data_IF_879419356163
#
_entry.id   IF_879419356163
#
_cell.length_a   1.000
_cell.length_b   1.000
_cell.length_c   1.000
_cell.angle_alpha   90.00
_cell.angle_beta   90.00
_cell.angle_gamma   90.00
#
_symmetry.space_group_name_H-M   'P 1'
#
loop_
_entity.id
_entity.type
_entity.pdbx_description
1 polymer ?
#
# COMPACT_ATOMS: atom_id res chain seq x y z
N UNK A 1 -28.15 1.98 14.21
CA UNK A 1 -28.40 0.65 14.39
C UNK A 1 -27.07 0.22 13.57
N UNK A 2 -26.13 -0.66 13.86
CA UNK A 2 -25.14 -1.12 13.86
C UNK A 2 -25.13 -2.30 12.67
N UNK A 3 -24.93 -2.11 11.36
CA UNK A 3 -25.21 -3.55 10.31
C UNK A 3 -24.99 -4.46 10.78
N UNK A 4 -25.88 -5.71 10.76
CA UNK A 4 -25.83 -7.34 11.39
C UNK A 4 -24.45 -7.48 10.19
N UNK A 5 -23.93 -8.38 11.48
CA UNK A 5 -22.74 -8.97 10.67
C UNK A 5 -22.99 -9.79 9.63
N UNK A 6 -22.44 -10.05 8.13
CA UNK A 6 -22.86 -11.03 7.20
C UNK A 6 -22.20 -12.20 7.55
N UNK A 7 -22.52 -13.26 7.12
CA UNK A 7 -22.00 -15.05 6.96
C UNK A 7 -20.45 -15.10 6.38
N UNK A 8 -20.25 -13.81 5.43
CA UNK A 8 -18.99 -13.71 5.17
C UNK A 8 -17.74 -12.13 5.38
N UNK A 9 -18.16 -12.02 6.09
CA UNK A 9 -17.91 -10.74 7.62
C UNK A 9 -16.27 -11.66 8.08
N UNK A 10 -15.46 -11.19 8.02
CA UNK A 10 -14.19 -12.08 9.34
C UNK A 10 -14.64 -11.42 10.50
N UNK A 11 -13.99 -12.15 11.63
CA UNK A 11 -14.32 -12.01 12.67
C UNK A 11 -13.71 -10.98 13.39
N UNK A 12 -13.85 -10.05 14.05
CA UNK A 12 -13.01 -9.41 14.62
C UNK A 12 -11.64 -9.72 14.90
N UNK A 13 -10.57 -8.64 14.56
CA UNK A 13 -9.32 -8.82 15.28
C UNK A 13 -9.06 -8.99 16.62
N UNK A 14 -7.85 -9.77 17.21
CA UNK A 14 -7.91 -9.88 18.59
C UNK A 14 -6.73 -9.12 19.46
N UNK A 15 -5.86 -8.58 18.38
CA UNK A 15 -4.89 -7.74 18.66
C UNK A 15 -4.25 -7.18 17.53
N UNK A 16 -3.57 -5.97 17.62
CA UNK A 16 -2.50 -5.42 16.63
C UNK A 16 -1.63 -6.28 16.13
N UNK A 17 -1.53 -7.43 16.32
CA UNK A 17 -0.48 -8.12 16.03
C UNK A 17 0.10 -8.15 14.34
N UNK A 18 -0.78 -7.61 13.36
CA UNK A 18 -0.95 -7.71 11.87
C UNK A 18 -0.45 -6.46 11.63
N UNK A 19 -0.28 -5.02 12.36
CA UNK A 19 -0.85 -3.68 12.36
C UNK A 19 0.37 -3.23 11.59
N UNK A 20 0.95 -2.82 10.31
CA UNK A 20 1.15 -1.54 10.26
C UNK A 20 0.83 -0.60 10.28
N UNK A 21 1.33 0.57 10.79
CA UNK A 21 1.15 1.41 10.34
C UNK A 21 2.04 2.67 9.19
N UNK A 22 1.32 3.36 8.26
CA UNK A 22 1.67 4.04 7.57
C UNK A 22 2.12 5.32 7.84
N UNK A 23 3.58 5.67 7.53
CA UNK A 23 3.81 6.69 7.44
C UNK A 23 3.41 7.67 7.17
N UNK A 24 2.50 7.81 6.21
CA UNK A 24 1.81 8.77 5.04
C UNK A 24 0.59 9.08 6.46
N UNK A 25 0.05 8.08 7.13
CA UNK A 25 -0.84 8.59 8.39
C UNK A 25 -0.65 9.74 9.19
N UNK A 26 0.67 10.19 9.22
CA UNK A 26 1.12 10.91 9.89
C UNK A 26 2.44 11.74 9.71
N UNK A 27 1.61 12.17 8.21
CA UNK A 27 2.35 13.05 7.14
C UNK A 27 3.32 14.22 7.88
N UNK A 28 2.71 14.84 8.92
CA UNK A 28 3.76 15.87 9.53
C UNK A 28 4.46 15.80 9.82
N UNK A 29 4.62 14.65 10.93
CA UNK A 29 5.72 13.77 11.44
C UNK A 29 6.98 13.40 10.89
N UNK A 30 8.23 13.26 11.77
CA UNK A 30 8.89 13.06 10.66
C UNK A 30 9.62 11.53 11.06
N UNK A 31 10.05 10.65 10.02
CA UNK A 31 9.93 9.33 10.11
C UNK A 31 10.78 8.89 11.66
N UNK A 32 11.52 9.40 12.16
CA UNK A 32 12.04 8.94 13.79
C UNK A 32 10.72 9.54 14.32
N UNK A 33 9.85 10.45 14.62
CA UNK A 33 8.88 10.46 15.35
C UNK A 33 8.21 9.56 15.29
N UNK A 34 7.76 8.99 14.14
CA UNK A 34 6.78 7.80 13.84
C UNK A 34 7.05 6.96 14.75
N UNK A 35 8.70 6.13 14.08
CA UNK A 35 9.12 4.95 14.65
C UNK A 35 8.99 5.44 16.03
N UNK A 36 9.54 5.98 17.08
CA UNK A 36 9.46 6.08 18.83
C UNK A 36 7.96 5.63 18.81
N UNK A 37 6.93 6.85 18.39
CA UNK A 37 5.48 6.52 18.78
C UNK A 37 4.63 5.66 18.20
N UNK A 38 5.32 4.87 17.45
CA UNK A 38 4.47 3.00 16.97
C UNK A 38 5.58 2.60 18.06
N UNK A 39 6.90 2.30 18.55
CA UNK A 39 7.27 1.53 19.44
C UNK A 39 6.38 1.93 21.13
N UNK A 40 6.12 3.02 21.07
CA UNK A 40 5.68 3.70 22.33
C UNK A 40 3.96 2.78 22.83
N UNK A 41 3.46 2.88 21.72
CA UNK A 41 1.77 2.43 21.60
C UNK A 41 2.24 1.05 21.26
N UNK A 42 3.12 0.19 20.98
CA UNK A 42 3.37 -1.52 20.94
C UNK A 42 2.79 -1.43 19.74
N UNK A 43 2.71 -0.73 18.45
CA UNK A 43 2.43 -1.37 16.96
C UNK A 43 3.69 -1.51 16.28
N UNK A 44 3.58 -2.95 16.11
CA UNK A 44 4.99 -3.81 15.58
C UNK A 44 5.60 -3.34 14.13
N UNK A 45 4.23 -3.06 13.30
CA UNK A 45 5.57 -2.66 11.63
C UNK A 45 5.07 -1.26 11.68
N UNK A 46 5.44 -1.41 10.67
CA UNK A 46 5.89 0.51 10.30
C UNK A 46 5.91 0.25 8.40
N UNK A 47 5.01 1.07 7.80
CA UNK A 47 5.01 1.36 5.84
C UNK A 47 6.04 2.44 6.40
N UNK A 48 6.92 2.64 4.92
CA UNK A 48 8.22 3.95 5.06
C UNK A 48 8.02 4.74 3.43
N UNK A 49 7.62 5.83 3.27
CA UNK A 49 7.42 6.68 2.16
C UNK A 49 8.94 7.00 1.63
N UNK A 50 9.06 6.88 0.76
CA UNK A 50 10.72 7.24 0.46
C UNK A 50 11.48 8.68 0.57
N UNK A 51 10.18 9.72 0.56
CA UNK A 51 10.11 11.21 0.54
C UNK A 51 10.64 11.39 1.94
N UNK A 52 10.21 10.58 3.49
CA UNK A 52 10.44 11.01 4.06
C UNK A 52 12.32 9.79 4.96
N UNK A 53 12.51 9.19 4.09
CA UNK A 53 14.26 8.79 3.73
C UNK A 53 15.12 9.88 3.24
N UNK A 54 14.40 10.60 2.38
CA UNK A 54 15.60 11.86 1.69
C UNK A 54 15.74 12.27 3.06
N UNK A 55 14.84 13.24 4.17
CA UNK A 55 15.67 13.42 5.12
C UNK A 55 16.44 12.65 5.82
N UNK A 56 15.90 11.87 6.21
CA UNK A 56 16.58 10.84 7.47
C UNK A 56 17.25 10.25 7.30
N UNK A 57 17.74 9.90 5.96
CA UNK A 57 18.65 8.98 5.38
C UNK A 57 18.28 7.36 5.59
N UNK A 58 18.64 6.79 4.51
CA UNK A 58 17.81 5.20 4.50
C UNK A 58 18.68 4.26 5.76
N UNK A 59 20.14 4.40 5.80
CA UNK A 59 20.88 3.51 7.04
C UNK A 59 20.55 4.22 7.96
N UNK A 60 20.16 5.42 8.99
CA UNK A 60 19.52 5.87 9.47
C UNK A 60 18.24 5.23 10.29
N UNK A 61 17.57 4.92 9.28
CA UNK A 61 16.44 4.79 8.98
C UNK A 61 15.82 3.16 9.45
N UNK A 62 16.83 2.53 8.96
CA UNK A 62 17.13 1.31 9.00
C UNK A 62 17.54 0.47 10.81
N UNK A 63 18.13 1.63 10.72
CA UNK A 63 18.99 1.54 12.47
C UNK A 63 17.77 1.93 13.52
N UNK A 64 17.26 3.30 13.54
CA UNK A 64 15.96 3.06 14.37
C UNK A 64 15.23 2.39 14.10
N UNK A 65 14.12 1.74 12.80
CA UNK A 65 13.56 0.44 12.99
C UNK A 65 13.91 -0.39 13.60
N UNK A 66 15.34 -1.10 13.74
CA UNK A 66 15.40 -2.34 14.13
C UNK A 66 15.73 -2.08 15.70
N UNK A 67 16.41 -0.98 16.23
CA UNK A 67 16.60 -0.38 17.32
C UNK A 67 15.14 -0.25 18.20
N UNK A 68 14.15 -0.36 17.45
CA UNK A 68 12.85 0.16 17.86
C UNK A 68 12.12 -1.08 18.31
N UNK A 69 12.69 -2.39 17.51
CA UNK A 69 11.83 -3.45 17.56
C UNK A 69 10.40 -3.88 16.55
N UNK A 70 10.33 -2.78 15.30
CA UNK A 70 9.73 -2.88 14.69
C UNK A 70 10.28 -3.75 13.21
N UNK A 71 9.42 -4.45 12.29
CA UNK A 71 9.28 -4.92 10.99
C UNK A 71 8.77 -3.62 9.96
N UNK A 72 9.42 -3.77 8.97
CA UNK A 72 8.85 -3.02 7.46
C UNK A 72 7.65 -3.67 6.99
N UNK A 73 6.48 -3.40 6.71
CA UNK A 73 5.87 -3.87 5.68
C UNK A 73 5.85 -3.67 3.89
N UNK A 74 6.33 -2.37 4.06
CA UNK A 74 6.58 -1.81 2.62
C UNK A 74 7.04 -0.73 2.78
N UNK A 75 7.66 -0.31 1.36
CA UNK A 75 8.24 0.91 1.21
C UNK A 75 7.55 1.84 -0.22
N UNK A 76 6.88 3.14 -0.21
CA UNK A 76 6.24 3.35 -0.93
C UNK A 76 6.97 4.83 -1.62
N UNK A 77 7.20 4.65 -2.21
CA UNK A 77 6.53 3.94 -3.47
C UNK A 77 7.43 3.44 -4.84
N UNK A 78 7.31 3.05 -5.58
CA UNK A 78 8.24 2.38 -6.85
C UNK A 78 7.02 2.93 -7.75
N UNK A 79 7.46 2.63 -8.86
CA UNK A 79 6.63 2.64 -10.65
C UNK A 79 6.24 3.52 -11.12
N UNK A 80 5.49 4.50 -11.74
CA UNK A 80 5.91 5.72 -12.91
C UNK A 80 6.15 4.88 -13.80
N UNK A 81 6.28 3.98 -14.23
CA UNK A 81 7.05 3.75 -15.35
C UNK A 81 6.79 5.00 -17.05
N UNK A 82 5.67 4.56 -17.25
CA UNK A 82 5.51 5.28 -18.52
C UNK A 82 5.62 6.77 -18.46
N UNK A 83 6.38 7.23 -19.63
CA UNK A 83 7.10 8.20 -20.05
C UNK A 83 6.94 8.32 -21.52
N UNK A 84 6.93 9.59 -22.07
CA UNK A 84 7.33 9.74 -23.73
C UNK A 84 8.27 9.65 -24.35
N UNK A 85 9.52 9.50 -23.56
CA UNK A 85 10.80 9.10 -24.16
C UNK A 85 11.01 7.93 -23.65
N UNK A 86 11.94 6.94 -24.49
CA UNK A 86 12.91 6.22 -23.96
C UNK A 86 14.08 6.98 -23.13
N UNK A 87 14.73 7.62 -23.36
CA UNK A 87 15.33 8.27 -22.04
C UNK A 87 14.58 8.32 -20.60
N UNK A 88 13.27 9.12 -20.93
CA UNK A 88 12.79 9.09 -19.21
C UNK A 88 12.40 7.84 -18.83
N UNK A 89 11.70 6.93 -19.39
CA UNK A 89 11.44 5.38 -19.07
C UNK A 89 12.83 4.55 -18.35
N UNK A 90 13.93 4.91 -19.35
CA UNK A 90 15.61 4.35 -18.28
C UNK A 90 15.28 4.98 -17.60
N UNK A 91 15.51 5.82 -17.26
CA UNK A 91 15.37 7.40 -15.36
C UNK A 91 14.42 6.95 -14.52
N UNK A 92 13.20 6.41 -15.51
CA UNK A 92 12.23 5.67 -13.97
C UNK A 92 12.85 4.34 -13.48
N UNK A 93 13.21 3.69 -14.65
CA UNK A 93 13.56 2.20 -14.53
C UNK A 93 15.23 2.40 -12.96
N UNK A 94 15.91 3.21 -13.75
CA UNK A 94 16.90 3.48 -12.29
C UNK A 94 16.47 3.86 -11.23
N UNK A 95 15.59 4.94 -10.82
CA UNK A 95 14.97 5.34 -9.97
C UNK A 95 14.23 3.68 -8.73
N UNK A 96 13.47 3.55 -9.84
CA UNK A 96 13.06 2.03 -9.27
C UNK A 96 13.76 0.85 -8.99
N UNK A 97 15.30 0.86 -9.16
CA UNK A 97 16.16 0.31 -8.88
C UNK A 97 16.79 0.33 -7.54
N UNK A 98 17.01 2.34 -7.27
CA UNK A 98 17.19 2.72 -6.28
C UNK A 98 16.10 2.27 -4.77
N UNK A 99 14.42 2.45 -5.48
CA UNK A 99 13.78 2.22 -4.48
C UNK A 99 13.73 0.94 -4.11
N UNK A 100 14.07 -0.10 -5.30
CA UNK A 100 14.59 -1.40 -4.09
C UNK A 100 15.63 -1.70 -3.28
N UNK A 101 16.88 -0.62 -3.42
CA UNK A 101 18.22 -0.89 -2.85
C UNK A 101 17.43 -0.13 -0.96
N UNK A 102 16.59 0.72 -1.37
CA UNK A 102 16.08 1.51 -0.13
C UNK A 102 15.19 0.08 0.82
N UNK A 103 14.69 -0.31 0.11
CA UNK A 103 13.57 -1.42 0.91
C UNK A 103 14.27 -2.54 0.93
N UNK A 104 15.14 -2.91 0.34
CA UNK A 104 16.30 -4.05 0.63
C UNK A 104 17.13 -4.18 2.20
N UNK A 105 17.85 -2.08 1.92
CA UNK A 105 18.19 -1.68 2.97
C UNK A 105 17.70 -1.60 4.72
N UNK A 106 16.24 -1.25 3.81
CA UNK A 106 15.22 -1.26 5.55
C UNK A 106 15.12 -2.97 6.11
N UNK A 107 14.99 -3.73 5.18
CA UNK A 107 13.74 -5.17 5.25
C UNK A 107 12.74 -5.06 5.46
N UNK A 108 12.42 -4.41 4.12
CA UNK A 108 11.00 -4.40 3.63
C UNK A 108 10.73 -5.54 2.80
N UNK A 109 9.67 -6.03 3.29
CA UNK A 109 8.81 -7.16 2.23
C UNK A 109 8.32 -6.65 1.08
N UNK A 110 8.16 -5.81 0.86
CA UNK A 110 7.23 -4.76 -0.50
C UNK A 110 7.53 -3.82 -0.79
N UNK A 111 8.01 -3.97 -1.81
CA UNK A 111 7.85 -2.42 -2.67
C UNK A 111 6.65 -2.27 -3.47
N UNK A 112 5.85 -1.29 -2.86
CA UNK A 112 4.36 -0.99 -3.15
C UNK A 112 4.95 -0.22 -4.73
N UNK A 113 4.12 -0.56 -6.55
CA UNK A 113 4.18 0.05 -7.38
C UNK A 113 2.89 1.09 -7.84
N UNK A 114 3.17 2.00 -7.80
CA UNK A 114 2.18 3.00 -8.51
C UNK A 114 2.46 3.04 -10.05
N UNK A 115 1.69 2.37 -10.71
CA UNK A 115 1.93 2.14 -12.26
C UNK A 115 2.23 3.06 -13.10
N UNK A 116 1.91 4.14 -13.15
CA UNK A 116 2.25 5.82 -13.76
C UNK A 116 0.92 5.60 -14.55
N UNK A 117 0.67 7.42 -14.90
CA UNK A 117 -0.57 7.55 -15.84
C UNK A 117 0.10 7.64 -17.36
N UNK A 118 -0.84 7.51 -18.51
CA UNK A 118 -0.56 7.65 -19.61
C UNK A 118 0.19 8.95 -20.07
N UNK A 119 1.45 9.07 -20.44
CA UNK A 119 1.81 10.57 -20.71
C UNK A 119 1.12 11.09 -22.12
N UNK A 120 0.17 10.02 -22.62
CA UNK A 120 -0.30 10.60 -23.28
C UNK A 120 -1.77 10.59 -23.30
N UNK A 121 -2.73 10.14 -24.22
CA UNK A 121 -4.04 9.43 -24.33
C UNK A 121 -4.25 8.17 -24.86
N UNK A 122 -3.44 7.30 -24.55
CA UNK A 122 -2.75 6.20 -25.49
C UNK A 122 -2.81 4.92 -23.43
N UNK A 123 -3.85 4.85 -23.04
CA UNK A 123 -3.73 4.24 -21.54
C UNK A 123 -3.67 2.96 -21.96
N UNK A 124 -3.41 2.00 -23.35
CA UNK A 124 -3.24 1.16 -23.35
C UNK A 124 -1.85 0.54 -24.03
N UNK A 125 -1.00 1.79 -24.27
CA UNK A 125 0.02 1.60 -24.46
C UNK A 125 1.22 2.20 -22.89
N UNK A 126 0.50 3.14 -22.40
CA UNK A 126 1.15 3.01 -21.00
C UNK A 126 0.75 1.93 -19.91
N UNK A 127 0.06 0.86 -20.18
CA UNK A 127 0.18 -0.42 -19.54
C UNK A 127 0.92 -1.11 -20.29
N UNK A 128 1.35 -1.37 -21.10
CA UNK A 128 2.16 -2.14 -21.56
C UNK A 128 3.53 -1.20 -21.09
N UNK A 129 3.92 0.19 -21.31
CA UNK A 129 5.07 0.53 -20.33
C UNK A 129 5.38 -0.05 -19.32
N UNK A 130 4.16 0.06 -18.18
CA UNK A 130 4.07 -0.21 -17.20
C UNK A 130 4.83 -1.76 -16.89
N UNK A 131 4.23 -2.79 -17.54
CA UNK A 131 4.67 -3.93 -17.85
C UNK A 131 6.02 -4.62 -18.19
N UNK A 132 6.47 -3.49 -19.53
CA UNK A 132 7.98 -3.80 -19.36
C UNK A 132 9.00 -3.07 -18.87
N UNK A 133 8.28 -1.69 -17.57
CA UNK A 133 9.11 -1.66 -16.66
C UNK A 133 8.98 -2.66 -15.78
N UNK A 134 8.31 -3.18 -15.12
CA UNK A 134 8.03 -4.15 -14.32
C UNK A 134 8.85 -5.20 -14.79
N UNK A 135 8.95 -5.92 -15.78
CA UNK A 135 10.00 -6.54 -16.76
C UNK A 135 11.36 -6.17 -16.38
N UNK A 136 12.17 -4.94 -16.44
CA UNK A 136 13.28 -4.66 -16.54
C UNK A 136 13.69 -4.57 -15.28
N UNK A 137 13.28 -4.20 -13.66
CA UNK A 137 13.23 -4.61 -12.54
C UNK A 137 13.51 -6.03 -11.66
N UNK A 138 11.94 -6.64 -12.23
CA UNK A 138 11.94 -7.56 -11.40
C UNK A 138 12.86 -8.45 -11.28
N UNK A 139 13.78 -9.05 -12.10
CA UNK A 139 14.87 -10.10 -11.91
C UNK A 139 16.09 -9.16 -10.46
N UNK A 140 16.29 -7.72 -10.90
CA UNK A 140 17.11 -7.53 -9.64
C UNK A 140 16.62 -7.29 -8.58
N UNK A 141 14.99 -6.90 -8.36
CA UNK A 141 14.09 -7.15 -6.65
C UNK A 141 14.22 -8.52 -6.53
N UNK A 142 13.89 -9.61 -7.53
CA UNK A 142 14.45 -10.93 -6.83
C UNK A 142 16.10 -11.12 -6.35
N UNK A 143 16.75 -10.68 -6.81
CA UNK A 143 18.17 -11.02 -6.27
C UNK A 143 18.64 -10.05 -5.04
N UNK A 144 17.79 -8.64 -4.48
CA UNK A 144 17.31 -8.34 -3.37
C UNK A 144 16.51 -8.93 -2.52
N UNK A 145 15.74 -9.81 -2.82
CA UNK A 145 15.01 -10.26 -1.53
C UNK A 145 13.86 -9.15 -1.61
N UNK A 146 12.97 -8.79 -2.22
CA UNK A 146 12.25 -7.45 -2.34
C UNK A 146 11.54 -8.13 -3.10
N UNK A 147 9.77 -8.10 -2.82
CA UNK A 147 8.74 -8.30 -3.78
C UNK A 147 7.82 -7.32 -4.04
N UNK A 148 7.97 -7.34 -5.69
CA UNK A 148 7.57 -5.69 -6.12
C UNK A 148 5.65 -6.13 -6.03
N UNK A 149 5.02 -4.98 -5.12
CA UNK A 149 3.59 -5.33 -5.46
C UNK A 149 2.71 -4.40 -6.48
N UNK A 150 2.23 -4.47 -6.99
CA UNK A 150 1.29 -3.74 -8.27
C UNK A 150 0.04 -3.18 -7.35
N UNK A 151 0.14 -1.67 -7.17
CA UNK A 151 -1.78 -1.16 -6.39
C UNK A 151 -2.13 -0.77 -7.92
N UNK A 152 -3.30 -1.36 -7.83
CA UNK A 152 -4.73 -0.61 -8.26
C UNK A 152 -5.28 0.17 -7.97
N UNK A 153 -4.97 1.54 -8.63
CA UNK A 153 -5.51 2.63 -8.16
C UNK A 153 -6.96 2.99 -8.76
N UNK A 154 -8.41 3.66 -7.55
CA UNK A 154 -9.08 4.17 -7.99
C UNK A 154 -9.23 4.99 -9.55
N UNK A 155 -10.23 4.27 -9.89
CA UNK A 155 -10.60 5.21 -11.49
C UNK A 155 -10.37 6.49 -12.07
N UNK A 156 -10.67 7.21 -10.38
CA UNK A 156 -10.32 8.65 -10.63
C UNK A 156 -9.03 9.32 -10.81
N UNK A 157 -7.76 8.55 -10.57
CA UNK A 157 -6.58 8.61 -10.00
C UNK A 157 -6.23 8.37 -12.04
N UNK A 158 -6.69 7.57 -12.91
CA UNK A 158 -6.31 7.10 -14.44
C UNK A 158 -5.65 7.93 -15.23
N UNK A 159 -5.43 9.62 -15.22
CA UNK A 159 -5.09 10.13 -15.56
C UNK A 159 -4.15 11.18 -15.28
N UNK A 160 -3.53 10.77 -13.92
CA UNK A 160 -2.56 11.66 -13.28
C UNK A 160 -1.69 10.12 -12.63
N UNK A 161 -2.01 9.19 -12.30
CA UNK A 161 -1.55 8.46 -10.97
C UNK A 161 -1.32 7.04 -11.67
N UNK A 162 -2.23 6.43 -11.89
CA UNK A 162 -1.82 4.91 -12.85
C UNK A 162 -2.66 4.63 -13.53
N UNK A 163 -1.92 4.33 -14.78
CA UNK A 163 -3.29 3.41 -16.02
C UNK A 163 -3.48 2.12 -15.41
N UNK A 164 -3.51 1.62 -14.36
CA UNK A 164 -3.91 0.24 -13.77
C UNK A 164 -4.99 0.45 -12.64
N UNK A 165 -5.97 0.31 -13.18
CA UNK A 165 -7.27 0.90 -11.92
C UNK A 165 -8.40 -0.04 -11.77
N UNK A 166 -8.33 -1.28 -11.91
CA UNK A 166 -9.12 -2.37 -11.38
C UNK A 166 -8.23 -3.41 -11.05
N UNK A 167 -9.13 -4.60 -10.22
CA UNK A 167 -8.48 -5.94 -9.48
C UNK A 167 -8.01 -6.79 -10.50
N UNK A 168 -8.71 -6.51 -11.31
CA UNK A 168 -8.35 -7.25 -12.64
C UNK A 168 -7.30 -7.13 -12.89
N UNK A 169 -6.79 -5.84 -13.81
CA UNK A 169 -5.84 -5.39 -14.42
C UNK A 169 -4.40 -5.69 -13.64
N UNK A 170 -5.16 -5.42 -12.64
CA UNK A 170 -3.55 -5.71 -11.39
C UNK A 170 -3.21 -7.03 -11.63
N UNK A 171 -4.29 -8.24 -11.74
CA UNK A 171 -4.16 -9.72 -11.68
C UNK A 171 -3.37 -10.11 -12.66
N UNK A 172 -3.83 -9.44 -14.03
CA UNK A 172 -3.80 -10.24 -15.23
C UNK A 172 -2.14 -9.35 -15.62
N UNK A 173 -2.01 -8.27 -15.08
CA UNK A 173 -0.32 -8.02 -15.24
C UNK A 173 0.59 -8.27 -14.03
N UNK A 174 0.39 -8.89 -13.05
CA UNK A 174 1.03 -9.91 -12.09
C UNK A 174 1.14 -11.64 -12.42
N UNK A 175 0.09 -11.64 -13.29
CA UNK A 175 0.58 -12.76 -13.92
C UNK A 175 1.64 -13.64 -15.05
N UNK A 176 1.94 -12.15 -15.53
CA UNK A 176 3.38 -12.13 -16.86
C UNK A 176 4.61 -12.56 -15.48
N UNK A 177 4.62 -12.64 -14.49
CA UNK A 177 5.79 -12.78 -13.91
C UNK A 177 5.46 -14.31 -12.64
N UNK A 178 6.77 -14.09 -12.03
CA UNK A 178 6.30 -14.90 -10.66
C UNK A 178 5.75 -14.58 -9.26
N UNK A 179 4.80 -15.69 -8.96
CA UNK A 179 4.18 -14.83 -8.16
C UNK A 179 4.98 -14.31 -6.77
N UNK A 180 6.44 -15.66 -6.12
CA UNK A 180 7.04 -14.59 -5.38
C UNK A 180 8.05 -13.57 -5.74
N UNK A 181 7.83 -13.11 -6.59
CA UNK A 181 8.88 -11.66 -7.11
C UNK A 181 7.95 -10.82 -7.41
N UNK A 182 6.49 -11.09 -8.21
CA UNK A 182 5.66 -9.57 -8.65
C UNK A 182 4.07 -10.36 -7.94
N UNK A 183 3.59 -9.64 -7.12
CA UNK A 183 1.95 -9.77 -6.65
C UNK A 183 1.46 -8.23 -6.67
N UNK A 184 0.29 -8.22 -5.95
CA UNK A 184 -0.39 -7.32 -5.83
C UNK A 184 -0.80 -6.45 -4.62
N UNK A 185 -1.24 -5.48 -4.38
CA UNK A 185 -1.09 -4.96 -3.11
C UNK A 185 -2.94 -4.44 -3.32
N UNK A 186 -3.47 -4.94 -2.15
CA UNK A 186 -5.20 -4.39 -2.17
C UNK A 186 -5.52 -3.50 -1.05
N UNK A 187 -5.43 -2.27 -1.57
CA UNK A 187 -5.59 -0.92 -0.81
C UNK A 187 -7.44 -0.64 -1.00
N UNK A 188 -8.07 -1.08 0.16
CA UNK A 188 -9.33 -0.75 0.05
C UNK A 188 -10.01 0.20 -0.55
N UNK A 189 -9.67 1.28 -0.17
CA UNK A 189 -9.99 2.81 -0.81
C UNK A 189 -9.87 2.54 -2.29
N UNK A 190 -8.91 2.16 -2.97
CA UNK A 190 -9.21 1.83 -4.13
C UNK A 190 -9.86 0.96 -5.07
N UNK A 191 -10.11 -0.25 -4.08
CA UNK A 191 -10.66 -1.03 -4.67
C UNK A 191 -12.62 -1.39 -4.27
N UNK A 192 -12.65 -0.81 -2.82
CA UNK A 192 -13.59 -1.47 -2.46
C UNK A 192 -15.04 -1.04 -3.40
N UNK A 193 -15.23 -0.22 -4.78
CA UNK A 193 -16.43 -0.41 -5.46
C UNK A 193 -16.17 -0.77 -6.65
N UNK A 194 -15.01 -1.50 -7.01
CA UNK A 194 -14.76 -3.07 -8.02
C UNK A 194 -16.07 -4.00 -8.27
N UNK A 195 -16.44 -4.30 -8.92
CA UNK A 195 -17.79 -4.81 -8.61
C UNK A 195 -17.07 -6.55 -8.87
N UNK A 196 -16.32 -6.93 -9.83
CA UNK A 196 -15.29 -7.94 -9.79
C UNK A 196 -14.02 -8.38 -8.42
N UNK A 197 -14.18 -7.63 -7.25
CA UNK A 197 -13.13 -7.39 -6.53
C UNK A 197 -13.27 -8.48 -6.10
N UNK A 198 -14.24 -8.81 -5.35
CA UNK A 198 -14.20 -10.10 -4.55
C UNK A 198 -13.95 -11.67 -5.36
N UNK A 199 -14.23 -12.10 -6.80
CA UNK A 199 -13.41 -12.82 -7.25
C UNK A 199 -12.55 -12.82 -7.93
N UNK A 200 -11.94 -11.67 -8.09
CA UNK A 200 -10.33 -11.17 -8.29
C UNK A 200 -9.30 -11.36 -7.13
N UNK A 201 -9.91 -11.02 -6.30
CA UNK A 201 -9.04 -11.27 -4.68
C UNK A 201 -9.04 -13.05 -4.92
N UNK A 202 -9.96 -13.92 -4.64
CA UNK A 202 -10.13 -14.86 -4.97
C UNK A 202 -9.24 -15.86 -5.89
N UNK A 203 -9.06 -15.32 -6.89
CA UNK A 203 -7.93 -15.33 -8.19
C UNK A 203 -6.51 -15.62 -8.12
N UNK A 204 -6.59 -14.45 -6.89
CA UNK A 204 -4.99 -13.50 -6.59
C UNK A 204 -3.86 -14.81 -5.54
N UNK A 205 -5.20 -15.35 -4.58
CA UNK A 205 -4.19 -16.19 -4.16
C UNK A 205 -3.05 -15.99 -3.50
N UNK A 206 -1.79 -16.48 -3.67
CA UNK A 206 -0.73 -16.25 -2.93
C UNK A 206 0.00 -14.90 -3.88
N UNK A 207 -0.88 -14.38 -5.15
CA UNK A 207 -0.27 -13.73 -5.23
C UNK A 207 -0.42 -12.01 -4.80
N UNK A 208 -1.29 -12.43 -3.55
CA UNK A 208 -1.47 -11.06 -2.92
C UNK A 208 -0.39 -10.55 -1.61
N UNK A 209 0.54 -9.36 -2.28
CA UNK A 209 1.65 -9.11 -1.72
C UNK A 209 1.24 -8.04 -0.37
N UNK A 210 0.54 -7.32 -0.29
CA UNK A 210 -0.31 -6.68 0.64
C UNK A 210 -1.60 -6.13 0.68
N UNK A 211 -2.12 -5.82 2.02
CA UNK A 211 -3.46 -5.09 2.43
C UNK A 211 -3.25 -4.06 2.69
N UNK A 212 -4.03 -2.95 2.19
CA UNK A 212 -4.04 -1.40 3.00
C UNK A 212 -5.54 -1.61 3.52
N UNK A 213 -5.54 -0.84 4.62
CA UNK A 213 -6.97 -0.32 5.20
C UNK A 213 -6.85 1.40 5.47
N UNK A 214 -8.46 1.38 5.12
CA UNK A 214 -8.71 2.87 5.73
C UNK A 214 -10.04 2.91 4.93
N UNK A 215 -10.38 4.40 5.04
CA UNK A 215 -12.51 4.25 4.62
C UNK A 215 -12.14 5.45 3.61
N UNK A 216 -13.55 5.55 3.39
CA UNK A 216 -13.99 5.78 2.19
C UNK A 216 -15.20 7.13 2.61
N UNK A 217 -14.54 8.36 3.02
CA UNK A 217 -15.35 9.85 3.85
C UNK A 217 -17.05 9.80 2.88
N UNK A 218 -17.79 10.28 3.22
CA UNK A 218 -19.18 11.01 2.11
C UNK A 218 -19.56 11.97 3.12
N UNK A 219 -19.75 13.46 2.53
CA UNK A 219 -19.18 13.59 1.12
C UNK A 219 -17.80 13.83 0.60
N UNK A 220 -17.52 13.32 -0.38
CA UNK A 220 -16.33 13.39 -0.76
C UNK A 220 -15.95 14.73 -1.29
N UNK A 221 -15.17 15.31 -0.48
CA UNK A 221 -13.93 16.86 -0.85
C UNK A 221 -13.05 16.11 -1.87
N UNK A 222 -12.31 15.69 -1.50
CA UNK A 222 -11.17 15.48 -2.29
C UNK A 222 -11.08 14.02 -2.70
N UNK A 223 -10.53 13.56 -3.63
CA UNK A 223 -10.26 11.69 -3.81
C UNK A 223 -9.50 11.71 -3.23
N UNK A 224 -8.16 12.35 -3.37
CA UNK A 224 -6.37 12.00 -2.69
C UNK A 224 -6.90 12.40 -1.25
N UNK A 225 -7.38 13.43 -1.05
CA UNK A 225 -7.52 13.98 0.67
C UNK A 225 -8.21 13.74 1.69
N UNK A 226 -9.20 12.69 1.13
CA UNK A 226 -10.45 12.09 2.22
C UNK A 226 -10.54 11.23 2.67
N UNK A 227 -9.24 10.19 2.60
CA UNK A 227 -9.60 9.51 3.86
C UNK A 227 -10.00 8.90 4.92
N UNK A 228 -11.00 7.61 5.34
CA UNK A 228 -11.06 7.93 6.76
C UNK A 228 -10.49 7.24 7.49
N UNK A 229 -10.12 7.83 8.94
CA UNK A 229 -10.10 6.35 10.26
C UNK A 229 -11.30 5.27 9.75
N UNK A 230 -10.51 4.04 10.36
CA UNK A 230 -11.50 2.83 9.78
C UNK A 230 -12.52 2.87 10.14
N UNK A 231 -13.63 2.75 9.74
CA UNK A 231 -15.11 3.12 10.50
C UNK A 231 -15.90 3.68 10.57
N UNK A 232 -14.98 5.00 9.92
CA UNK A 232 -16.00 6.29 9.68
C UNK A 232 -16.40 6.57 8.33
N UNK A 233 -16.14 5.46 7.27
CA UNK A 233 -16.90 5.81 5.99
C UNK A 233 -17.63 4.79 6.01
N UNK A 234 -17.88 4.15 4.44
CA UNK A 234 -18.48 3.35 3.97
C UNK A 234 -18.29 2.07 3.48
N UNK A 235 -17.29 1.89 3.61
CA UNK A 235 -16.07 0.98 3.55
C UNK A 235 -16.59 -0.78 4.50
N UNK A 236 -17.03 -1.84 3.63
CA UNK A 236 -17.04 -2.90 4.32
C UNK A 236 -16.19 -3.97 4.95
N UNK A 237 -15.10 -2.99 5.71
CA UNK A 237 -13.60 -3.49 5.68
C UNK A 237 -13.64 -4.76 6.19
N UNK A 238 -14.42 -5.75 7.09
CA UNK A 238 -14.41 -7.24 7.65
C UNK A 238 -14.54 -7.70 6.39
N UNK A 239 -15.56 -7.53 5.53
CA UNK A 239 -15.92 -8.19 4.18
C UNK A 239 -14.30 -8.38 3.54
N UNK A 240 -13.91 -7.46 3.03
CA UNK A 240 -12.87 -7.24 2.62
C UNK A 240 -11.76 -8.35 3.00
N UNK A 241 -11.85 -7.78 4.52
CA UNK A 241 -10.98 -8.89 4.95
C UNK A 241 -10.76 -10.27 4.96
N UNK A 242 -12.03 -10.60 5.41
CA UNK A 242 -12.37 -11.91 5.18
C UNK A 242 -12.51 -12.29 3.64
N UNK A 243 -12.48 -12.18 2.41
CA UNK A 243 -12.23 -12.77 1.25
C UNK A 243 -10.45 -12.23 1.21
N UNK A 244 -9.70 -11.67 1.39
CA UNK A 244 -8.57 -11.38 1.28
C UNK A 244 -7.72 -12.54 1.90
N UNK A 245 -8.48 -12.73 4.10
CA UNK A 245 -7.75 -14.24 4.51
C UNK A 245 -8.44 -15.33 3.88
N UNK A 246 -9.26 -15.61 3.21
CA UNK A 246 -9.55 -16.71 2.69
C UNK A 246 -9.27 -17.07 1.25
N UNK A 247 -8.50 -16.02 0.91
CA UNK A 247 -7.57 -16.01 -0.49
C UNK A 247 -5.67 -16.57 0.05
N UNK A 248 -6.26 -16.60 1.37
CA UNK A 248 -4.67 -17.14 2.07
C UNK A 248 -3.79 -16.23 2.42
N UNK A 249 -4.17 -14.96 2.15
CA UNK A 249 -3.30 -13.72 3.11
C UNK A 249 -3.00 -14.05 4.55
N UNK A 250 -2.07 -14.24 5.29
CA UNK A 250 -1.84 -13.81 6.84
C UNK A 250 -0.90 -12.78 6.75
N UNK A 251 -0.12 -11.91 6.20
CA UNK A 251 0.89 -10.93 6.01
C UNK A 251 0.15 -9.59 7.08
N UNK A 252 1.06 -8.61 7.10
CA UNK A 252 0.44 -7.63 7.11
C UNK A 252 0.08 -7.06 7.10
N UNK A 253 -1.45 -6.21 7.58
CA UNK A 253 -2.26 -4.88 7.64
C UNK A 253 -1.92 -3.55 7.82
N UNK A 254 -1.95 -2.92 7.29
CA UNK A 254 -0.81 -1.20 6.78
C UNK A 254 -2.74 -0.35 6.62
N UNK A 255 -2.42 0.38 7.62
CA UNK A 255 -2.88 1.57 7.92
C UNK A 255 -2.68 2.72 7.02
N UNK A 256 -3.34 3.49 5.98
CA UNK A 256 -2.77 4.59 4.71
C UNK A 256 -3.76 5.69 4.87
N UNK A 257 -3.38 6.36 5.67
CA UNK A 257 -4.42 7.66 5.86
C UNK A 257 -3.60 8.92 5.04
N UNK A 258 -4.60 9.38 4.00
CA UNK A 258 -3.94 10.50 3.29
C UNK A 258 -5.05 12.01 3.93
N UNK A 259 -5.47 12.71 4.72
CA UNK A 259 -6.31 13.44 5.25
C UNK A 259 -5.95 14.32 6.05
N UNK A 260 -5.88 15.55 5.77
CA UNK A 260 -5.11 16.95 6.58
C UNK A 260 -5.72 17.00 7.92
N UNK A 261 -6.88 16.69 8.01
CA UNK A 261 -7.68 16.84 9.41
C UNK A 261 -7.29 15.37 10.33
N UNK A 262 -6.46 14.84 9.97
CA UNK A 262 -6.19 13.21 10.55
C UNK A 262 -4.47 13.78 10.73
N UNK A 263 -4.18 14.65 10.08
CA UNK A 263 -2.83 14.68 10.27
C UNK A 263 -2.59 16.16 11.35
N UNK A 264 -3.34 16.86 11.55
CA UNK A 264 -3.53 17.99 12.78
C UNK A 264 -3.28 17.29 13.80
N UNK A 265 -3.53 15.85 14.08
CA UNK A 265 -4.06 15.12 15.48
C UNK A 265 -2.36 14.83 15.80
N UNK A 266 -2.60 15.39 17.68
CA UNK A 266 -1.45 15.03 18.29
C UNK A 266 -0.59 13.72 17.66
N UNK A 267 0.65 13.29 17.41
CA UNK A 267 1.11 12.04 16.93
C UNK A 267 0.98 10.80 17.49
N UNK A 268 1.13 10.93 19.08
CA UNK A 268 0.62 9.77 19.94
C UNK A 268 -0.65 9.25 20.24
N UNK A 269 -1.96 10.32 20.41
CA UNK A 269 -3.21 10.39 19.90
C UNK A 269 -3.73 9.59 18.98
N UNK A 270 -2.82 9.67 17.67
CA UNK A 270 -3.03 9.33 16.41
C UNK A 270 -2.92 8.03 16.13
N UNK A 271 -1.85 7.42 16.76
CA UNK A 271 -0.99 6.30 16.56
C UNK A 271 -1.87 5.45 17.57
N UNK A 272 -2.33 5.87 18.46
CA UNK A 272 -3.56 5.05 19.89
C UNK A 272 -4.53 5.11 18.73
N UNK A 273 -5.27 5.76 18.29
CA UNK A 273 -6.59 5.90 17.85
C UNK A 273 -6.57 4.57 16.62
N UNK A 274 -5.45 4.71 16.11
CA UNK A 274 -5.43 3.93 14.83
C UNK A 274 -5.08 2.42 14.94
N UNK A 275 -4.45 2.42 15.99
CA UNK A 275 -4.60 0.64 16.99
C UNK A 275 -5.78 0.26 17.53
N UNK A 276 -6.52 1.43 18.42
CA UNK A 276 -7.80 0.97 18.64
C UNK A 276 -8.40 0.42 17.58
N UNK A 277 -9.05 1.59 16.09
CA UNK A 277 -9.95 1.33 15.21
C UNK A 277 -9.57 0.16 14.70
N UNK A 278 -8.17 -0.40 14.36
CA UNK A 278 -7.88 -1.28 13.67
C UNK A 278 -8.57 -2.48 14.38
N UNK A 279 -8.37 -3.05 15.29
CA UNK A 279 -8.88 -3.95 16.41
C UNK A 279 -10.09 -4.08 16.13
N UNK A 280 -10.97 -2.87 16.70
CA UNK A 280 -12.37 -3.36 16.80
C UNK A 280 -13.78 -3.25 15.40
N UNK A 281 -12.69 -2.84 13.74
CA UNK A 281 -13.29 -2.07 12.46
C UNK A 281 -12.76 -3.30 11.60
N UNK A 282 -11.34 -3.08 11.33
CA UNK A 282 -11.06 -4.02 10.98
C UNK A 282 -10.72 -5.54 10.69
#
# INVERSE_FOLDING_TARGET
MAPSASADDAAPLRDAARLSFNQATAERASLPEVIEACARHGVPGISIWRHKLTETGVERAAKLVRDAGLWVSSVCRGGMFPAPTEAERAARIDDNRRAIDEAATLGAEVLVLVCGAAPDRDIAAAREMAADGIAAIAPYAAERGVRLGIEPLHPAFAAERSCITTMREARLLSERFDASNVGVVVDVYHVWWDPERAEEIARLGDRIAGYHVNDWLVPVKNVLMNRGMMGDGVIELRRIRGEIERAGYTGPIEVEIFNESIWERPLDELVRLTKERFVEVS
#
